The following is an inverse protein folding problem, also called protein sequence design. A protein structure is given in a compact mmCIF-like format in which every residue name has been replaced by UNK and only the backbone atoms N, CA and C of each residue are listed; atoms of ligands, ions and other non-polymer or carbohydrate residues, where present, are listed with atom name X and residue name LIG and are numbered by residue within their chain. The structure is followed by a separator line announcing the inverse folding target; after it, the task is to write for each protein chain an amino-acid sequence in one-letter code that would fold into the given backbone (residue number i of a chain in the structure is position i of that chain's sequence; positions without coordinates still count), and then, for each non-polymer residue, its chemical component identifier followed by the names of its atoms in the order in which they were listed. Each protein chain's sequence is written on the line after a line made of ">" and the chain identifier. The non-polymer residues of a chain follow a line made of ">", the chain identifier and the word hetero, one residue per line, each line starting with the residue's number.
data_IF_079298883991
#
_entry.id   IF_079298883991
#
_cell.length_a   1.000
_cell.length_b   1.000
_cell.length_c   1.000
_cell.angle_alpha   90.00
_cell.angle_beta   90.00
_cell.angle_gamma   90.00
#
_symmetry.space_group_name_H-M   'P 1'
#
loop_
_entity.id
_entity.type
_entity.pdbx_description
1 polymer ?
#
# COMPACT_ATOMS: atom_id res chain seq x y z
N UNK A 1 -5.29 -9.81 5.07
CA UNK A 1 -4.37 -8.78 3.94
C UNK A 1 -3.17 -10.02 3.96
N UNK A 2 -2.32 -10.17 4.70
CA UNK A 2 -0.93 -10.76 4.52
C UNK A 2 -1.40 -12.66 3.94
N UNK A 3 -2.64 -13.18 4.28
CA UNK A 3 -2.73 -14.81 4.07
C UNK A 3 -3.64 -14.60 2.84
N UNK A 4 -4.47 -13.53 2.62
CA UNK A 4 -4.84 -13.39 0.70
C UNK A 4 -3.82 -13.15 0.12
N UNK A 5 -3.19 -12.09 0.01
CA UNK A 5 -1.28 -12.00 -0.77
C UNK A 5 -0.88 -13.22 -1.06
N UNK A 6 -0.79 -14.13 0.35
CA UNK A 6 0.19 -15.16 0.04
C UNK A 6 -0.44 -16.04 -0.84
N UNK A 7 -2.32 -16.33 -0.43
CA UNK A 7 -2.69 -17.41 -1.24
C UNK A 7 -3.14 -17.02 -3.00
N UNK A 8 -3.00 -15.70 -2.80
CA UNK A 8 -3.20 -14.85 -4.05
C UNK A 8 -1.96 -15.47 -5.48
N UNK A 9 -0.54 -15.37 -4.42
CA UNK A 9 0.73 -15.95 -4.94
C UNK A 9 0.46 -17.40 -4.71
N UNK A 10 0.19 -17.77 -4.06
CA UNK A 10 0.65 -19.63 -4.14
C UNK A 10 -0.44 -20.64 -5.63
N UNK A 11 -2.11 -20.22 -4.76
CA UNK A 11 -2.48 -20.75 -5.34
C UNK A 11 -3.52 -20.18 -6.63
N UNK A 12 -3.51 -18.80 -6.43
CA UNK A 12 -4.41 -17.80 -7.74
C UNK A 12 -3.54 -17.80 -9.06
N UNK A 13 -4.24 -16.89 -9.81
CA UNK A 13 -3.81 -17.34 -11.32
C UNK A 13 -2.60 -15.22 -11.08
N UNK A 14 -1.93 -15.11 -12.25
CA UNK A 14 -1.49 -13.96 -12.23
C UNK A 14 -2.35 -12.60 -12.39
N UNK A 15 -2.87 -12.97 -13.05
CA UNK A 15 -4.19 -11.58 -12.74
C UNK A 15 -5.17 -11.50 -11.26
N UNK A 16 -5.11 -12.73 -10.80
CA UNK A 16 -6.05 -12.56 -9.41
C UNK A 16 -5.33 -12.15 -8.49
N UNK A 17 -3.97 -12.28 -8.52
CA UNK A 17 -2.52 -11.50 -7.46
C UNK A 17 -2.75 -10.14 -7.88
N UNK A 18 -2.61 -10.15 -9.34
CA UNK A 18 -2.53 -8.37 -9.66
C UNK A 18 -3.72 -7.51 -9.28
N UNK A 19 -5.00 -8.32 -8.88
CA UNK A 19 -5.84 -7.69 -8.52
C UNK A 19 -6.21 -7.35 -7.02
N UNK A 20 -5.32 -8.15 -6.36
CA UNK A 20 -5.09 -8.08 -4.79
C UNK A 20 -4.29 -7.25 -4.43
N UNK A 21 -2.60 -6.79 -5.13
CA UNK A 21 -1.77 -6.01 -5.05
C UNK A 21 -2.84 -4.73 -5.32
N UNK A 22 -3.72 -4.17 -6.49
CA UNK A 22 -4.32 -2.93 -6.54
C UNK A 22 -5.54 -3.09 -5.62
N UNK A 23 -6.07 -3.57 -4.91
CA UNK A 23 -6.71 -3.81 -3.52
C UNK A 23 -5.93 -3.14 -2.93
N UNK A 24 -4.82 -3.74 -2.12
CA UNK A 24 -3.70 -3.56 -1.59
C UNK A 24 -2.93 -1.74 -1.82
N UNK A 25 -2.85 -1.45 -2.87
CA UNK A 25 -2.63 -0.21 -3.11
C UNK A 25 -3.67 1.06 -2.85
N UNK A 26 -5.08 0.52 -3.38
CA UNK A 26 -6.08 1.43 -2.75
C UNK A 26 -6.20 1.94 -1.27
N UNK A 27 -5.79 0.88 -0.30
CA UNK A 27 -5.80 0.88 1.16
C UNK A 27 -4.74 1.74 1.47
N UNK A 28 -3.80 1.54 0.61
CA UNK A 28 -2.42 2.21 1.28
C UNK A 28 -2.81 3.74 1.24
N UNK A 29 -3.08 4.23 -0.68
CA UNK A 29 -3.60 5.18 -0.58
C UNK A 29 -4.31 5.82 0.39
N UNK A 30 -5.41 5.14 0.41
CA UNK A 30 -6.52 5.73 1.71
C UNK A 30 -5.70 6.44 2.99
N UNK A 31 -4.80 5.28 3.73
CA UNK A 31 -4.14 5.40 4.62
C UNK A 31 -3.42 6.66 4.77
N UNK A 32 -2.25 7.04 3.32
CA UNK A 32 -1.68 8.08 3.12
C UNK A 32 -2.69 9.21 3.01
N UNK A 33 -3.71 9.03 2.68
CA UNK A 33 -4.70 10.41 2.88
C UNK A 33 -4.99 10.34 4.22
N UNK A 34 -5.21 9.99 5.47
CA UNK A 34 -5.57 10.02 6.07
C UNK A 34 -4.84 10.19 7.12
N UNK A 35 -3.21 10.08 7.06
CA UNK A 35 -2.29 10.68 7.31
C UNK A 35 -1.74 11.64 7.32
N UNK A 36 -2.27 12.47 6.07
CA UNK A 36 -1.88 13.54 5.43
C UNK A 36 -3.05 14.66 6.20
N UNK A 37 -4.29 14.14 6.70
CA UNK A 37 -5.59 14.63 7.13
C UNK A 37 -4.75 15.34 8.41
N UNK A 38 -4.10 14.16 9.16
CA UNK A 38 -3.81 14.27 10.49
C UNK A 38 -3.03 14.93 10.68
N UNK A 39 -2.08 14.92 9.63
CA UNK A 39 -0.92 15.77 10.22
C UNK A 39 -1.06 17.12 9.80
N UNK A 40 -1.91 17.90 8.89
CA UNK A 40 -2.60 19.38 8.50
C UNK A 40 -3.19 19.56 9.67
N UNK A 41 -4.24 18.79 10.55
CA UNK A 41 -4.76 19.33 11.71
C UNK A 41 -4.57 19.11 12.64
N UNK A 42 -3.05 18.89 12.86
CA UNK A 42 -1.89 18.86 13.98
C UNK A 42 -2.68 18.23 15.27
N UNK A 43 -3.40 17.21 14.94
CA UNK A 43 -3.93 16.63 15.88
C UNK A 43 -3.15 15.95 17.26
N UNK A 44 -1.78 15.49 16.99
CA UNK A 44 -0.64 15.19 18.13
C UNK A 44 0.46 16.33 18.37
N UNK A 45 0.84 16.20 19.52
CA UNK A 45 1.67 16.95 20.02
C UNK A 45 3.08 16.76 19.62
N UNK A 46 3.14 15.80 19.01
CA UNK A 46 4.65 15.34 18.53
C UNK A 46 3.89 14.89 17.05
N UNK A 47 4.40 15.76 16.07
CA UNK A 47 4.92 15.01 14.37
C UNK A 47 5.38 14.11 14.33
N UNK A 48 6.40 13.99 14.58
CA UNK A 48 7.29 12.65 14.18
C UNK A 48 6.51 11.55 13.90
N UNK A 49 5.58 10.68 15.12
CA UNK A 49 5.17 9.30 14.44
C UNK A 49 4.10 9.36 13.35
N UNK A 50 3.42 10.48 13.30
CA UNK A 50 2.84 10.50 11.85
C UNK A 50 3.60 10.39 11.06
N UNK A 51 4.97 12.16 10.50
CA UNK A 51 5.69 11.44 9.71
C UNK A 51 6.45 10.21 9.63
N UNK A 52 6.67 9.63 10.19
CA UNK A 52 7.19 8.09 10.12
C UNK A 52 6.42 7.71 9.69
N UNK A 53 5.15 7.59 9.44
CA UNK A 53 4.25 6.30 9.42
C UNK A 53 3.65 6.94 7.94
N UNK A 54 3.66 8.21 7.79
CA UNK A 54 3.85 8.74 6.23
C UNK A 54 4.26 8.42 5.28
N UNK A 55 5.85 8.49 5.33
CA UNK A 55 7.21 7.76 4.70
C UNK A 55 6.99 6.68 4.71
N UNK A 56 6.35 5.55 5.43
CA UNK A 56 6.22 4.15 5.32
C UNK A 56 5.32 3.72 4.28
N UNK A 57 4.14 4.88 4.58
CA UNK A 57 3.61 4.03 3.37
C UNK A 57 3.62 4.85 2.14
N UNK A 58 4.46 5.60 2.01
CA UNK A 58 4.74 6.19 0.44
C UNK A 58 5.66 5.04 0.39
N UNK A 59 6.38 4.75 1.17
CA UNK A 59 7.60 3.50 0.57
C UNK A 59 7.18 2.11 0.26
N UNK A 60 5.88 1.46 0.98
CA UNK A 60 4.58 0.75 0.50
C UNK A 60 4.31 0.99 -0.71
N UNK A 61 3.49 1.84 -1.01
CA UNK A 61 2.99 2.46 -2.03
C UNK A 61 3.73 2.48 -2.92
N UNK A 62 5.02 2.77 -3.46
CA UNK A 62 6.43 2.71 -4.45
C UNK A 62 6.36 1.58 -4.53
N UNK A 63 6.80 0.55 -3.27
CA UNK A 63 6.37 -0.88 -3.45
C UNK A 63 5.50 -1.95 -4.32
N UNK A 64 4.69 -1.52 -3.93
CA UNK A 64 2.84 -2.24 -4.28
C UNK A 64 3.03 -1.55 -5.88
N UNK A 65 3.18 -0.47 -6.44
CA UNK A 65 3.51 -0.18 -7.64
C UNK A 65 4.43 -1.13 -8.52
N UNK A 66 5.71 -0.80 -8.13
CA UNK A 66 6.74 -1.49 -8.59
C UNK A 66 6.21 -2.90 -9.06
N UNK A 67 5.67 -3.66 -8.10
CA UNK A 67 5.50 -4.81 -8.16
C UNK A 67 4.43 -5.50 -9.10
N UNK A 68 3.16 -4.56 -8.78
CA UNK A 68 2.41 -4.63 -10.16
C UNK A 68 2.72 -4.82 -11.45
N UNK A 69 3.54 -3.67 -12.04
CA UNK A 69 4.85 -2.69 -13.18
C UNK A 69 5.62 -4.30 -13.43
N UNK A 70 5.95 -4.83 -12.57
CA UNK A 70 6.22 -6.25 -12.95
C UNK A 70 5.72 -7.41 -12.98
N UNK A 71 5.01 -7.33 -13.16
CA UNK A 71 3.83 -8.61 -12.92
C UNK A 71 2.73 -8.64 -14.33
N UNK A 72 3.02 -7.00 -14.87
CA UNK A 72 2.21 -6.86 -16.26
C UNK A 72 2.54 -6.92 -17.44
N UNK A 73 4.05 -6.41 -16.98
CA UNK A 73 4.62 -6.10 -17.89
C UNK A 73 5.88 -7.36 -18.48
N UNK A 74 5.82 -8.43 -18.04
CA UNK A 74 6.47 -9.39 -17.96
C UNK A 74 5.50 -10.96 -17.87
N UNK A 75 4.96 -11.23 -19.07
CA UNK A 75 3.84 -12.25 -19.30
C UNK A 75 4.41 -13.64 -18.92
#
# INVERSE_FOLDING_TARGET
>A
MPGNVAEGYGLATKPQFVRCLRIALGSAMELRTHLEIVQELELFAKPEPVAEALQRCERLIGLIIGLIRSLVTHP
#
